data_IF_434145768752
#
_entry.id   IF_434145768752
#
_cell.length_a   1.000
_cell.length_b   1.000
_cell.length_c   1.000
_cell.angle_alpha   90.00
_cell.angle_beta   90.00
_cell.angle_gamma   90.00
#
_symmetry.space_group_name_H-M   'P 1'
#
loop_
_entity.id
_entity.type
_entity.pdbx_description
1 polymer ?
#
# COMPACT_ATOMS: atom_id res chain seq x y z
N UNK A 1 14.37 3.08 6.65
CA UNK A 1 14.09 1.94 7.47
C UNK A 1 15.13 1.72 8.23
N UNK A 2 16.52 1.92 8.34
CA UNK A 2 17.92 1.86 8.67
C UNK A 2 17.94 2.87 9.74
N UNK A 3 17.84 4.24 9.93
CA UNK A 3 17.56 5.28 11.03
C UNK A 3 16.77 4.68 12.13
N UNK A 4 15.09 4.19 11.34
CA UNK A 4 14.53 3.39 12.36
C UNK A 4 15.10 2.30 13.09
N UNK A 5 15.40 1.53 12.57
CA UNK A 5 16.19 0.28 12.98
C UNK A 5 17.33 0.86 14.24
N UNK A 6 17.83 1.52 13.63
CA UNK A 6 18.90 2.32 14.75
C UNK A 6 18.13 2.96 16.56
N UNK A 7 17.04 3.44 15.79
CA UNK A 7 16.16 3.99 17.33
C UNK A 7 16.01 2.94 18.01
N UNK A 8 15.29 1.95 17.12
CA UNK A 8 14.38 0.64 18.02
C UNK A 8 15.53 -0.18 18.71
N UNK A 9 16.55 -0.12 18.38
CA UNK A 9 18.10 -0.79 19.06
C UNK A 9 18.52 -0.06 19.78
N UNK A 10 18.35 1.12 19.93
CA UNK A 10 18.72 2.12 21.42
C UNK A 10 17.67 2.07 22.48
N UNK A 11 16.44 2.12 22.20
CA UNK A 11 15.26 2.04 23.13
C UNK A 11 14.93 1.02 23.39
N UNK A 12 15.58 -0.28 22.89
CA UNK A 12 14.78 -1.84 23.10
C UNK A 12 13.02 -1.89 22.49
N UNK A 13 12.94 -1.39 21.65
CA UNK A 13 11.64 -1.05 20.94
C UNK A 13 11.53 -2.03 19.89
N UNK A 14 10.03 -2.85 19.38
CA UNK A 14 9.70 -3.74 18.52
C UNK A 14 9.57 -2.94 17.33
N UNK A 15 10.06 -3.52 16.17
CA UNK A 15 9.12 -2.45 14.47
C UNK A 15 8.24 -4.07 14.31
N UNK A 16 7.30 -3.54 13.69
CA UNK A 16 5.97 -4.25 12.79
C UNK A 16 6.16 -3.11 11.74
N UNK A 17 6.39 -3.97 10.43
CA UNK A 17 6.82 -3.39 9.46
C UNK A 17 5.10 -3.32 8.59
N UNK A 18 4.37 -2.36 8.30
CA UNK A 18 3.17 -2.51 7.36
C UNK A 18 3.69 -2.72 5.92
N UNK A 19 3.55 -4.13 5.68
CA UNK A 19 3.97 -4.47 4.35
C UNK A 19 3.04 -4.48 3.30
N UNK A 20 1.70 -4.16 3.92
CA UNK A 20 0.46 -4.10 3.01
C UNK A 20 0.46 -3.46 1.76
N UNK A 21 1.41 -3.06 1.15
CA UNK A 21 1.54 -2.33 -0.56
C UNK A 21 2.62 -2.38 -0.74
N UNK A 22 3.64 -3.34 -0.38
CA UNK A 22 4.98 -3.34 -0.47
C UNK A 22 5.52 -4.69 -1.12
N UNK A 23 4.51 -5.62 -1.64
CA UNK A 23 5.49 -6.81 -1.93
C UNK A 23 6.12 -7.08 -2.99
N UNK A 24 7.38 -7.67 -2.01
CA UNK A 24 8.36 -8.11 -2.60
C UNK A 24 9.54 -6.35 -3.08
N UNK A 25 9.18 -5.15 -1.97
CA UNK A 25 10.13 -3.91 -2.39
C UNK A 25 11.28 -4.43 -1.16
N UNK A 26 12.17 -3.78 -1.83
CA UNK A 26 13.17 -3.60 -0.81
C UNK A 26 13.74 -1.91 -0.55
N UNK A 27 14.33 -2.16 0.67
CA UNK A 27 14.99 -0.97 1.37
C UNK A 27 16.52 -1.42 1.30
N UNK A 28 17.51 -0.92 0.45
CA UNK A 28 18.45 -1.42 0.23
C UNK A 28 18.81 -2.87 -0.70
N UNK A 29 19.21 -3.93 0.08
CA UNK A 29 19.28 -4.94 -0.17
C UNK A 29 18.46 -5.79 0.35
N UNK A 30 17.56 -5.57 1.32
CA UNK A 30 16.49 -6.15 2.34
C UNK A 30 15.39 -6.23 1.88
N UNK A 31 14.78 -7.63 1.76
CA UNK A 31 13.12 -7.12 1.76
C UNK A 31 12.58 -6.70 2.53
N UNK A 32 11.53 -5.79 2.82
CA UNK A 32 10.58 -5.40 3.63
C UNK A 32 9.72 -6.80 4.11
N UNK A 33 9.54 -6.03 5.17
CA UNK A 33 8.74 -7.42 5.93
C UNK A 33 10.05 -8.64 6.61
N UNK A 34 11.05 -8.46 6.55
CA UNK A 34 12.35 -8.93 7.17
C UNK A 34 13.56 -8.19 8.05
N UNK A 35 13.52 -6.61 8.07
CA UNK A 35 14.02 -5.59 8.72
C UNK A 35 13.64 -5.30 9.83
N UNK A 36 12.45 -5.57 10.16
CA UNK A 36 11.92 -5.26 11.06
C UNK A 36 11.90 -7.00 12.40
N UNK A 37 10.92 -7.01 13.39
CA UNK A 37 10.96 -7.69 14.14
C UNK A 37 10.10 -8.64 13.46
N UNK A 38 8.73 -7.86 12.69
CA UNK A 38 7.42 -8.68 12.17
C UNK A 38 6.99 -7.72 11.26
N UNK A 39 6.85 -8.46 9.68
CA UNK A 39 6.20 -8.05 8.74
C UNK A 39 4.70 -8.40 8.53
N UNK A 40 3.57 -7.20 8.08
CA UNK A 40 2.58 -7.49 8.29
C UNK A 40 2.04 -7.36 6.64
N UNK A 41 1.56 -8.55 6.03
CA UNK A 41 1.11 -8.39 4.52
C UNK A 41 -0.24 -8.32 4.14
N UNK A 42 -1.05 -7.85 3.09
CA UNK A 42 -2.23 -8.04 3.34
C UNK A 42 -2.29 -8.74 1.75
N UNK A 43 -2.70 -9.25 1.57
CA UNK A 43 -3.36 -10.38 0.66
C UNK A 43 -5.00 -10.01 0.00
N UNK A 44 -5.83 -8.59 0.16
CA UNK A 44 -6.77 -8.44 -0.43
C UNK A 44 -6.71 -8.55 -1.68
N UNK A 45 -7.63 -8.58 -2.58
CA UNK A 45 -7.79 -9.04 -4.17
C UNK A 45 -7.19 -7.87 -4.72
N UNK A 46 -7.26 -6.49 -4.26
CA UNK A 46 -6.97 -5.27 -5.42
C UNK A 46 -5.50 -5.16 -4.95
N UNK A 47 -4.29 -6.34 -3.90
CA UNK A 47 -3.01 -5.51 -3.43
C UNK A 47 -1.85 -6.17 -4.53
N UNK A 48 -0.71 -6.21 -4.60
CA UNK A 48 0.25 -6.24 -6.16
C UNK A 48 0.30 -7.80 -6.12
N UNK A 49 -0.22 -8.56 -4.71
CA UNK A 49 -0.04 -10.18 -4.75
C UNK A 49 -1.40 -10.09 -4.15
N UNK A 50 -2.69 -9.99 -4.84
CA UNK A 50 -3.99 -10.07 -4.17
C UNK A 50 -4.81 -11.71 -4.35
N UNK A 51 -5.15 -11.90 -3.04
CA UNK A 51 -5.66 -13.31 -3.54
C UNK A 51 -7.01 -13.55 -3.58
N UNK A 52 -8.05 -14.18 -3.93
CA UNK A 52 -9.67 -14.37 -4.55
C UNK A 52 -10.29 -13.80 -3.29
N UNK A 53 -10.28 -12.95 -2.13
CA UNK A 53 -10.84 -12.79 -0.99
C UNK A 53 -9.95 -12.19 0.09
N UNK A 54 -10.34 -12.17 0.98
CA UNK A 54 -9.44 -11.59 2.36
C UNK A 54 -8.49 -12.70 2.61
N UNK A 55 -7.08 -12.02 2.75
CA UNK A 55 -6.29 -12.84 3.21
C UNK A 55 -5.24 -11.76 3.34
N UNK A 56 -3.87 -12.27 4.28
CA UNK A 56 -2.98 -11.76 4.51
C UNK A 56 -1.79 -13.06 5.47
N UNK A 57 -0.69 -12.25 5.82
CA UNK A 57 0.65 -13.25 6.41
C UNK A 57 1.40 -12.34 7.17
N UNK A 58 1.58 -12.72 8.61
CA UNK A 58 2.84 -12.49 9.30
C UNK A 58 4.28 -12.92 8.76
N UNK A 59 5.08 -12.19 8.24
CA UNK A 59 6.52 -12.75 8.72
C UNK A 59 7.38 -12.33 9.73
N UNK A 60 8.37 -13.17 10.32
CA UNK A 60 9.30 -13.14 11.46
C UNK A 60 10.46 -13.91 11.04
N UNK A 61 11.78 -13.66 11.87
CA UNK A 61 12.94 -13.99 12.05
C UNK A 61 12.96 -14.85 13.10
N UNK A 62 12.07 -14.42 13.94
CA UNK A 62 12.18 -15.19 15.37
C UNK A 62 10.97 -16.31 15.45
N UNK A 63 11.47 -17.44 16.31
CA UNK A 63 10.80 -18.83 15.88
C UNK A 63 9.92 -19.32 16.90
N UNK A 64 10.46 -17.91 18.14
CA UNK A 64 9.21 -18.18 19.51
C UNK A 64 8.14 -16.92 19.01
N UNK A 65 8.30 -16.53 18.33
CA UNK A 65 7.22 -15.43 17.19
C UNK A 65 6.11 -16.15 16.63
N UNK A 66 6.56 -16.53 15.58
CA UNK A 66 6.58 -17.65 14.50
C UNK A 66 5.39 -18.65 15.42
N UNK A 67 5.71 -19.43 16.12
CA UNK A 67 5.10 -20.37 17.05
C UNK A 67 3.91 -19.58 17.78
N UNK A 68 3.77 -18.44 18.40
CA UNK A 68 3.02 -17.69 19.02
C UNK A 68 1.86 -17.44 17.97
N UNK A 69 2.26 -16.66 17.03
CA UNK A 69 0.99 -16.32 16.30
C UNK A 69 0.40 -17.62 15.22
N UNK A 70 1.09 -18.89 15.41
CA UNK A 70 0.39 -20.08 14.67
C UNK A 70 -0.51 -20.42 15.69
N UNK A 71 -0.23 -20.49 17.18
CA UNK A 71 -1.27 -20.75 18.27
C UNK A 71 -2.30 -19.63 17.88
N UNK A 72 -1.95 -17.98 18.15
CA UNK A 72 -3.39 -17.03 18.22
C UNK A 72 -4.39 -17.38 16.87
N UNK A 73 -3.20 -17.62 15.96
CA UNK A 73 -4.31 -17.56 15.04
C UNK A 73 -5.55 -18.50 14.87
N UNK A 74 -5.40 -19.88 15.56
CA UNK A 74 -6.21 -20.97 15.47
C UNK A 74 -6.67 -21.25 17.01
N UNK A 75 -7.10 -20.23 17.47
CA UNK A 75 -8.14 -20.12 18.50
C UNK A 75 -7.21 -20.44 19.79
N UNK A 76 -6.06 -19.97 19.91
CA UNK A 76 -5.14 -20.31 21.02
C UNK A 76 -4.70 -21.42 21.34
N UNK A 77 -4.67 -22.59 20.38
CA UNK A 77 -4.37 -23.70 20.67
C UNK A 77 -3.24 -24.77 19.43
N UNK A 78 -2.33 -25.28 19.77
CA UNK A 78 -1.48 -26.14 19.14
C UNK A 78 -2.03 -27.24 19.16
N UNK A 79 -2.85 -28.01 20.09
CA UNK A 79 -3.63 -29.20 19.81
C UNK A 79 -4.79 -28.96 20.09
N UNK A 80 -5.93 -29.67 19.21
CA UNK A 80 -7.29 -29.40 18.87
C UNK A 80 -8.05 -29.47 19.67
N UNK A 81 -8.54 -28.56 20.68
CA UNK A 81 -9.51 -28.58 21.76
C UNK A 81 -8.55 -27.83 23.09
N UNK A 82 -7.48 -27.67 22.68
CA UNK A 82 -6.78 -27.47 24.12
C UNK A 82 -6.17 -25.79 23.57
N UNK A 83 -6.85 -25.16 24.51
CA UNK A 83 -6.56 -23.82 24.24
C UNK A 83 -5.62 -23.33 24.87
N UNK A 84 -4.36 -22.63 24.90
CA UNK A 84 -3.30 -22.40 25.92
C UNK A 84 -3.56 -20.76 26.29
N UNK A 85 -4.17 -20.45 25.11
CA UNK A 85 -4.43 -18.23 25.27
C UNK A 85 -5.45 -18.34 24.51
N UNK A 86 -6.11 -17.01 25.00
CA UNK A 86 -6.62 -16.15 24.20
C UNK A 86 -6.48 -16.30 22.71
N UNK A 87 -7.09 -16.73 21.65
CA UNK A 87 -7.02 -16.50 20.76
C UNK A 87 -7.91 -15.99 19.30
N UNK A 88 -7.38 -16.15 18.18
CA UNK A 88 -8.76 -15.57 17.47
C UNK A 88 -8.35 -17.13 16.09
N UNK A 89 -9.80 -16.75 15.11
CA UNK A 89 -9.74 -17.23 13.63
C UNK A 89 -9.44 -16.72 13.29
N UNK A 90 -8.12 -16.37 12.51
CA UNK A 90 -6.99 -16.50 11.84
C UNK A 90 -6.22 -17.13 10.87
N UNK A 91 -7.45 -17.91 10.00
CA UNK A 91 -6.68 -18.72 9.21
C UNK A 91 -6.97 -18.14 7.86
N UNK A 92 -5.81 -18.74 7.17
CA UNK A 92 -6.23 -18.54 5.64
C UNK A 92 -6.68 -19.91 4.88
N UNK A 93 -7.36 -19.79 4.09
CA UNK A 93 -8.06 -21.20 4.04
C UNK A 93 -6.93 -21.85 2.42
N UNK A 94 -6.63 -23.35 2.62
CA UNK A 94 -6.00 -23.42 1.85
C UNK A 94 -5.98 -23.73 0.44
N UNK A 95 -7.41 -23.15 -0.45
CA UNK A 95 -7.76 -22.80 -1.41
C UNK A 95 -6.55 -21.55 -2.21
N UNK A 96 -7.40 -20.74 -1.06
CA UNK A 96 -6.63 -19.14 -1.12
C UNK A 96 -5.21 -19.98 -1.44
N UNK A 97 -4.61 -20.13 -0.49
CA UNK A 97 -2.76 -20.59 -0.23
C UNK A 97 -2.39 -20.92 -1.29
N UNK A 98 -3.28 -22.02 -2.12
CA UNK A 98 -2.91 -22.45 -3.31
C UNK A 98 -3.12 -21.76 -4.39
N UNK A 99 -4.19 -21.04 -4.44
CA UNK A 99 -3.82 -19.97 -5.68
C UNK A 99 -2.55 -18.79 -5.22
N UNK A 100 -2.22 -17.99 -3.99
CA UNK A 100 -1.30 -17.36 -3.69
C UNK A 100 -0.12 -17.46 -4.10
N UNK A 101 0.12 -19.43 -3.93
CA UNK A 101 1.41 -19.36 -3.99
C UNK A 101 1.80 -19.94 -5.45
N UNK A 102 0.67 -20.00 -6.28
CA UNK A 102 1.24 -19.17 -7.92
C UNK A 102 1.46 -18.03 -8.25
N UNK A 103 0.26 -17.15 -7.84
CA UNK A 103 1.32 -15.79 -8.13
C UNK A 103 2.29 -14.90 -7.31
N UNK A 104 2.37 -15.93 -6.26
CA UNK A 104 4.15 -15.61 -5.83
C UNK A 104 4.62 -15.31 -6.57
N UNK A 105 4.68 -16.81 -7.30
CA UNK A 105 6.10 -17.23 -8.58
C UNK A 105 6.42 -16.09 -9.98
N UNK A 106 5.24 -15.13 -9.62
CA UNK A 106 5.56 -14.45 -10.90
C UNK A 106 5.48 -12.70 -10.01
N UNK A 107 5.51 -12.80 -8.69
CA UNK A 107 5.36 -11.37 -8.18
C UNK A 107 6.74 -10.39 -8.54
N UNK A 108 7.76 -10.93 -8.73
CA UNK A 108 8.99 -10.17 -9.93
C UNK A 108 8.36 -9.91 -10.86
N UNK A 109 7.71 -10.15 -11.30
CA UNK A 109 7.56 -10.01 -12.89
C UNK A 109 6.11 -9.11 -13.01
N UNK A 110 5.20 -8.81 -12.11
CA UNK A 110 4.12 -7.95 -12.09
C UNK A 110 4.96 -7.07 -11.40
N UNK A 111 5.58 -6.80 -10.17
CA UNK A 111 6.17 -5.71 -10.09
C UNK A 111 7.04 -4.66 -10.92
N UNK A 112 7.99 -5.69 -11.87
CA UNK A 112 8.82 -4.77 -12.94
C UNK A 112 7.52 -4.34 -13.99
N UNK A 113 6.73 -5.08 -14.57
CA UNK A 113 5.71 -4.35 -15.15
C UNK A 113 4.89 -2.82 -14.42
N UNK A 114 4.51 -2.88 -13.67
CA UNK A 114 4.38 -1.51 -12.80
C UNK A 114 4.89 -0.68 -12.29
N UNK A 115 6.41 -0.67 -12.26
CA UNK A 115 7.56 -0.30 -12.32
C UNK A 115 7.58 0.36 -13.50
N UNK A 116 7.76 -0.18 -15.35
CA UNK A 116 7.36 0.23 -16.69
C UNK A 116 6.56 1.33 -16.57
N UNK A 117 5.23 0.80 -16.20
CA UNK A 117 3.99 2.21 -16.16
C UNK A 117 4.49 3.47 -15.19
N UNK A 118 5.03 3.06 -14.00
CA UNK A 118 5.34 4.43 -13.30
C UNK A 118 6.21 5.31 -13.55
N UNK A 119 7.07 4.50 -14.40
CA UNK A 119 8.47 5.21 -15.06
C UNK A 119 7.74 6.05 -15.97
N UNK A 120 7.38 5.75 -17.10
CA UNK A 120 6.12 6.36 -18.24
C UNK A 120 5.37 7.49 -17.76
N UNK A 121 5.26 7.57 -16.18
CA UNK A 121 4.33 8.41 -15.93
C UNK A 121 5.28 9.11 -15.24
N UNK A 122 6.07 8.93 -14.44
CA UNK A 122 6.93 9.76 -14.02
C UNK A 122 7.69 10.67 -15.47
N UNK A 123 7.85 10.04 -16.24
CA UNK A 123 8.53 10.53 -17.77
C UNK A 123 7.82 11.70 -18.57
N UNK A 124 6.30 10.92 -18.61
CA UNK A 124 5.40 11.38 -19.27
C UNK A 124 4.15 12.82 -18.98
N UNK A 125 4.22 12.88 -17.48
CA UNK A 125 3.59 13.46 -17.01
C UNK A 125 4.05 14.97 -16.96
N UNK A 126 3.62 16.15 -17.39
CA UNK A 126 3.88 17.45 -17.69
C UNK A 126 3.28 18.54 -16.87
N UNK A 127 1.80 18.11 -16.48
CA UNK A 127 1.20 19.42 -15.93
C UNK A 127 1.75 19.96 -14.54
N UNK A 128 1.36 21.34 -14.55
CA UNK A 128 2.28 21.86 -13.34
C UNK A 128 1.62 21.78 -12.43
N UNK A 129 -0.04 21.55 -12.51
CA UNK A 129 -0.88 21.43 -11.32
C UNK A 129 -0.18 20.36 -10.50
N UNK A 130 0.77 19.24 -11.06
CA UNK A 130 0.89 18.01 -10.79
C UNK A 130 2.10 17.77 -9.63
N UNK A 131 2.25 17.83 -8.90
CA UNK A 131 3.69 17.03 -8.10
C UNK A 131 3.51 15.21 -8.10
N UNK A 132 4.51 15.02 -8.72
CA UNK A 132 4.02 13.29 -9.11
C UNK A 132 5.39 12.81 -7.80
N UNK A 133 5.22 11.65 -7.05
CA UNK A 133 6.02 11.00 -6.20
C UNK A 133 7.09 10.63 -6.46
N UNK A 134 7.73 10.55 -5.40
CA UNK A 134 9.82 10.51 -5.63
C UNK A 134 9.61 9.57 -4.56
N UNK A 135 10.81 8.42 -5.28
CA UNK A 135 11.45 7.52 -4.70
C UNK A 135 12.66 7.96 -4.01
N UNK A 136 12.43 7.42 -2.56
CA UNK A 136 14.09 8.19 -2.08
C UNK A 136 14.74 7.08 -2.19
N UNK A 137 16.67 7.28 -2.25
CA UNK A 137 17.40 6.69 -2.76
C UNK A 137 17.68 4.94 -1.61
N UNK A 138 17.44 4.15 -2.35
CA UNK A 138 17.68 2.68 -1.57
C UNK A 138 16.50 2.00 -1.11
N UNK A 139 14.88 2.82 -1.78
CA UNK A 139 14.05 2.19 -1.72
C UNK A 139 13.72 1.86 -3.22
N UNK A 140 12.92 0.93 -3.23
CA UNK A 140 12.25 0.50 -4.72
C UNK A 140 10.70 0.86 -3.90
N UNK A 141 9.54 0.47 -4.92
CA UNK A 141 8.41 0.60 -5.18
C UNK A 141 7.55 -0.84 -5.91
N UNK A 142 6.64 -0.87 -5.23
CA UNK A 142 6.04 -1.86 -6.43
C UNK A 142 4.82 -1.32 -7.20
N UNK A 143 4.50 -0.28 -7.00
CA UNK A 143 3.84 1.10 -7.44
C UNK A 143 2.51 0.51 -7.13
N UNK A 144 2.11 0.19 -5.74
CA UNK A 144 0.53 -0.58 -5.78
C UNK A 144 -0.42 0.51 -6.21
N UNK A 145 -0.32 1.64 -6.11
CA UNK A 145 -1.02 3.02 -6.87
C UNK A 145 0.19 4.21 -7.03
N UNK A 146 -0.18 4.57 -8.18
CA UNK A 146 0.51 5.58 -8.77
C UNK A 146 -0.45 7.30 -8.15
N UNK A 147 0.20 7.57 -7.06
CA UNK A 147 -0.49 8.47 -6.86
C UNK A 147 -0.23 10.05 -6.89
N UNK A 148 -0.88 11.11 -7.61
CA UNK A 148 0.09 12.90 -7.52
C UNK A 148 -1.19 13.28 -6.31
N UNK A 149 0.28 14.47 -6.46
CA UNK A 149 -0.99 15.61 -5.91
C UNK A 149 -1.29 16.48 -6.27
N UNK A 150 -2.65 16.80 -6.60
CA UNK A 150 -3.04 17.99 -7.60
C UNK A 150 -3.34 19.47 -6.79
N UNK A 151 -2.28 20.73 -6.68
CA UNK A 151 -1.87 21.61 -6.15
C UNK A 151 -3.76 22.66 -6.93
N UNK A 152 -3.59 23.64 -5.91
CA UNK A 152 -4.48 24.82 -5.81
C UNK A 152 -5.99 24.92 -5.96
N UNK A 153 -6.22 23.17 -5.27
CA UNK A 153 -7.14 22.94 -5.15
C UNK A 153 -8.25 22.39 -6.12
N UNK A 154 -7.56 22.03 -7.37
CA UNK A 154 -7.72 21.62 -9.03
C UNK A 154 -8.14 19.97 -8.68
N UNK A 155 -8.19 19.18 -7.40
CA UNK A 155 -7.81 17.94 -7.36
C UNK A 155 -9.37 17.72 -8.02
N UNK A 156 -10.33 17.41 -7.33
CA UNK A 156 -12.03 17.18 -7.97
C UNK A 156 -12.03 17.51 -9.31
N UNK A 157 -11.56 19.08 -9.71
CA UNK A 157 -12.07 18.98 -11.12
C UNK A 157 -11.30 18.46 -12.42
N UNK A 158 -10.19 17.76 -11.81
CA UNK A 158 -9.06 16.94 -12.40
C UNK A 158 -9.95 15.65 -12.31
N UNK A 159 -10.04 15.29 -11.34
CA UNK A 159 -11.37 14.01 -11.29
C UNK A 159 -12.39 14.07 -12.10
N UNK A 160 -13.13 14.61 -12.13
CA UNK A 160 -14.60 15.42 -12.93
C UNK A 160 -13.91 15.34 -13.99
N UNK A 161 -13.02 16.09 -14.66
CA UNK A 161 -12.46 15.88 -16.06
C UNK A 161 -12.00 14.59 -16.68
N UNK A 162 -11.46 13.97 -15.79
CA UNK A 162 -10.51 11.82 -15.86
C UNK A 162 -11.88 11.61 -16.74
N UNK A 163 -13.10 11.67 -15.73
CA UNK A 163 -14.19 10.80 -15.48
C UNK A 163 -15.13 11.03 -16.79
N UNK A 164 -15.12 12.57 -17.38
CA UNK A 164 -15.80 12.81 -18.18
C UNK A 164 -15.16 12.07 -20.12
N UNK A 165 -13.35 11.65 -19.70
CA UNK A 165 -12.54 10.97 -20.69
C UNK A 165 -12.93 9.32 -20.75
N UNK A 166 -14.33 9.08 -19.55
CA UNK A 166 -14.11 7.15 -18.80
C UNK A 166 -12.47 7.04 -18.34
N UNK A 167 -11.64 7.69 -17.90
CA UNK A 167 -11.01 7.89 -17.22
C UNK A 167 -10.95 7.64 -15.83
N UNK A 168 -11.01 6.36 -15.01
CA UNK A 168 -11.22 6.32 -13.36
C UNK A 168 -9.83 6.47 -12.47
N UNK A 169 -10.27 7.52 -11.98
CA UNK A 169 -9.58 7.80 -10.33
C UNK A 169 -10.06 7.44 -9.28
N UNK A 170 -9.22 7.57 -8.10
CA UNK A 170 -9.81 7.16 -6.78
C UNK A 170 -8.88 7.92 -6.06
N UNK A 171 -9.55 8.79 -4.77
CA UNK A 171 -9.26 9.41 -3.59
C UNK A 171 -8.68 8.38 -2.40
N UNK A 172 -7.49 8.03 -2.26
CA UNK A 172 -6.55 7.35 -0.90
C UNK A 172 -6.30 8.51 -0.28
N UNK A 173 -6.94 8.60 0.82
CA UNK A 173 -7.81 8.96 1.67
C UNK A 173 -8.56 10.02 1.47
N UNK A 174 -9.87 10.59 1.22
CA UNK A 174 -10.37 11.82 1.52
C UNK A 174 -11.14 12.36 2.64
N UNK A 175 -10.77 11.40 3.88
CA UNK A 175 -10.97 11.76 4.83
C UNK A 175 -9.64 10.98 6.04
N UNK A 176 -8.82 12.43 6.63
CA UNK A 176 -7.53 11.88 7.23
C UNK A 176 -7.96 11.01 8.60
N UNK A 177 -7.34 10.08 9.21
CA UNK A 177 -7.83 8.98 10.20
C UNK A 177 -8.56 9.97 11.45
N UNK A 178 -7.81 10.90 12.19
CA UNK A 178 -7.71 11.81 13.19
C UNK A 178 -9.15 12.70 12.93
N UNK A 179 -9.93 12.77 11.61
CA UNK A 179 -11.19 13.23 11.41
C UNK A 179 -11.85 12.40 11.26
N UNK A 180 -12.00 11.25 10.89
CA UNK A 180 -12.92 10.41 10.98
C UNK A 180 -13.96 10.18 12.66
N UNK A 181 -15.18 9.77 12.09
CA UNK A 181 -15.82 9.61 13.51
C UNK A 181 -15.92 8.83 13.91
N UNK A 182 -15.04 7.67 13.36
CA UNK A 182 -14.81 6.09 13.99
C UNK A 182 -13.86 7.25 15.93
N UNK A 183 -12.99 7.87 15.00
CA UNK A 183 -11.50 8.50 16.39
C UNK A 183 -12.03 9.47 17.07
N UNK A 184 -13.46 10.41 17.12
CA UNK A 184 -13.87 11.21 17.74
C UNK A 184 -13.59 11.24 19.16
N UNK A 185 -13.33 9.91 19.72
CA UNK A 185 -13.20 9.98 21.32
C UNK A 185 -11.70 10.53 21.29
N UNK A 186 -10.57 10.82 20.49
CA UNK A 186 -9.48 10.94 21.21
C UNK A 186 -9.57 12.69 21.00
N UNK A 187 -10.25 13.17 20.10
CA UNK A 187 -10.70 14.88 21.16
C UNK A 187 -9.72 15.91 19.82
N UNK A 188 -8.90 14.90 18.57
CA UNK A 188 -8.67 15.48 17.32
C UNK A 188 -9.91 16.65 16.55
N UNK A 189 -9.49 17.66 15.42
CA UNK A 189 -9.54 18.65 14.90
C UNK A 189 -9.05 18.75 13.82
N UNK A 190 -9.78 19.75 12.90
CA UNK A 190 -9.34 20.83 11.70
C UNK A 190 -8.02 21.68 12.22
N UNK A 191 -6.66 20.98 11.45
CA UNK A 191 -5.70 21.74 12.30
C UNK A 191 -4.50 21.19 12.89
N UNK A 192 -4.81 19.75 13.58
CA UNK A 192 -4.05 19.02 14.29
C UNK A 192 -2.92 18.59 13.41
N UNK A 193 -3.35 18.38 12.12
CA UNK A 193 -2.76 17.31 11.21
C UNK A 193 -2.59 17.83 10.19
N UNK A 194 -2.17 19.11 9.94
CA UNK A 194 -2.00 19.60 8.33
C UNK A 194 -1.58 19.01 7.35
N UNK A 195 -0.84 18.39 7.53
CA UNK A 195 -0.25 17.61 6.35
C UNK A 195 -1.13 16.69 5.73
N UNK A 196 -1.51 16.09 6.81
CA UNK A 196 -2.69 14.82 6.53
C UNK A 196 -3.53 15.21 6.25
N UNK A 197 -4.18 16.74 6.59
CA UNK A 197 -5.82 17.34 6.11
C UNK A 197 -4.78 18.02 4.70
N UNK A 198 -4.57 17.97 4.66
CA UNK A 198 -3.76 18.72 3.10
C UNK A 198 -3.74 17.66 1.73
N UNK A 199 -3.33 16.47 2.09
CA UNK A 199 -2.89 15.41 1.37
C UNK A 199 -4.09 14.78 1.06
N UNK A 200 -5.30 14.68 2.28
CA UNK A 200 -6.74 14.11 2.09
C UNK A 200 -7.24 15.31 0.65
N UNK A 201 -6.83 16.16 0.65
CA UNK A 201 -7.63 17.13 -0.20
C UNK A 201 -6.50 17.31 -1.53
N UNK A 202 -5.58 16.85 -1.61
CA UNK A 202 -4.84 17.38 -2.63
C UNK A 202 -4.51 15.89 -3.75
N UNK A 203 -4.48 14.14 -3.37
CA UNK A 203 -4.18 12.93 -3.64
C UNK A 203 -4.93 12.88 -4.20
N UNK A 204 -5.10 12.14 -5.70
CA UNK A 204 -5.61 11.80 -6.46
C UNK A 204 -4.85 10.32 -7.34
N UNK A 205 -5.10 9.07 -7.27
CA UNK A 205 -4.41 7.97 -7.16
C UNK A 205 -5.09 7.76 -9.09
N UNK A 206 -3.95 7.77 -10.02
CA UNK A 206 -4.44 7.33 -11.12
C UNK A 206 -4.09 6.00 -11.70
N UNK A 207 -5.01 5.51 -12.60
CA UNK A 207 -4.86 4.00 -13.16
C UNK A 207 -3.62 3.37 -13.30
N UNK A 208 -3.40 2.41 -12.85
CA UNK A 208 -2.05 1.21 -12.32
C UNK A 208 -2.64 0.06 -11.96
N UNK A 209 -2.55 -1.31 -12.93
CA UNK A 209 -2.65 -2.16 -12.76
C UNK A 209 -1.93 -3.13 -13.84
N UNK A 210 -1.76 -4.46 -13.55
CA UNK A 210 -0.86 -5.39 -14.20
C UNK A 210 -2.16 -5.77 -15.48
N UNK A 211 -1.15 -5.88 -16.85
CA UNK A 211 -2.03 -5.94 -17.94
C UNK A 211 -1.89 -4.65 -18.53
N UNK A 212 -2.52 -2.95 -18.47
CA UNK A 212 -2.64 -1.91 -18.58
C UNK A 212 -1.90 -1.66 -20.55
N UNK A 213 -2.12 -1.27 -21.09
CA UNK A 213 -1.86 -1.53 -22.28
C UNK A 213 -0.69 0.50 -22.57
N UNK A 214 -0.07 0.35 -23.72
CA UNK A 214 0.83 2.07 -23.61
C UNK A 214 -0.45 2.39 -24.35
N UNK A 215 -1.30 2.09 -25.08
CA UNK A 215 -2.08 2.85 -25.85
C UNK A 215 -3.81 3.86 -24.17
N UNK A 216 -3.47 2.76 -23.32
CA UNK A 216 -4.84 3.20 -22.07
C UNK A 216 -3.83 3.99 -21.61
N UNK A 217 -2.40 3.89 -20.97
CA UNK A 217 -1.45 4.84 -20.60
C UNK A 217 -1.47 6.00 -21.20
N UNK A 218 -1.16 6.33 -22.41
CA UNK A 218 -1.35 7.35 -23.51
C UNK A 218 -2.86 8.05 -23.26
N UNK A 219 -3.55 7.63 -23.29
CA UNK A 219 -5.01 8.22 -23.21
C UNK A 219 -5.16 8.96 -21.88
N UNK A 220 -4.35 8.06 -20.20
CA UNK A 220 -4.28 9.00 -19.22
C UNK A 220 -3.44 10.58 -19.49
N UNK A 221 -2.36 10.18 -19.76
CA UNK A 221 -0.84 11.13 -19.82
C UNK A 221 -1.35 12.38 -20.63
N UNK A 222 -1.92 12.17 -21.92
CA UNK A 222 -2.39 12.87 -22.70
C UNK A 222 -3.51 14.13 -21.99
N UNK A 223 -4.46 13.29 -21.47
CA UNK A 223 -5.90 14.02 -21.18
C UNK A 223 -5.07 14.75 -19.26
N UNK A 224 -4.40 14.07 -18.78
CA UNK A 224 -3.36 14.79 -17.72
C UNK A 224 -3.02 16.12 -18.30
N UNK A 225 -2.07 16.18 -19.25
CA UNK A 225 -1.36 17.09 -20.04
C UNK A 225 -2.29 18.21 -20.20
N UNK A 226 -3.52 17.79 -20.56
CA UNK A 226 -4.08 18.87 -21.98
C UNK A 226 -5.04 19.68 -20.30
N UNK A 227 -5.21 19.20 -19.47
CA UNK A 227 -5.86 19.94 -18.44
C UNK A 227 -5.60 21.56 -17.95
N UNK A 228 -6.72 22.28 -18.07
CA UNK A 228 -5.76 23.50 -17.79
C UNK A 228 -6.27 23.90 -16.08
N UNK A 229 -7.41 23.22 -15.87
CA UNK A 229 -7.54 23.68 -14.64
C UNK A 229 -8.73 24.46 -14.61
N UNK A 230 -9.54 24.68 -15.68
CA UNK A 230 -10.81 25.39 -15.57
C UNK A 230 -12.00 24.90 -15.05
#
# INVERSE_FOLDING_TARGET
MTKIMDIAHKYNLKVIEDCAQSHGNKWQDKVVGSIGDVGCFSFYPSKGCGAFGDAGCITTNDKELAEKFKVFRNYGSRIRYQNEVVGANSRLDELQAGLLRVKLTHLEEFNLERNKIAQRYLSELKNDLLRLPEIRPGADSSWHQFVVHVKDGKRDALMEYLKDKDIGTIIHYPIPPHLSQAYEYLGKKVGDYPLAEQYANEVLSLPMYNGMTSEEQTIVIEAINTFGGE
#
